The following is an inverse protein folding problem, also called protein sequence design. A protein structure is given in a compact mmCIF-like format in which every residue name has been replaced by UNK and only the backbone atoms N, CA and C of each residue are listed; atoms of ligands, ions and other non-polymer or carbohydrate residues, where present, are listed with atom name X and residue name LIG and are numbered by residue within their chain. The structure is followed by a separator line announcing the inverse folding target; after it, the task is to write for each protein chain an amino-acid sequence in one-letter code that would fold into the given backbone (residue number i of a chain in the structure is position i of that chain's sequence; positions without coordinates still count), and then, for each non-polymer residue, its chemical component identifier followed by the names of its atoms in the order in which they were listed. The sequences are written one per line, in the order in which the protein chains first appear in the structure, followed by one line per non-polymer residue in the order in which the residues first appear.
data_IF_259459241853
#
_entry.id   IF_259459241853
#
_cell.length_a   1.000
_cell.length_b   1.000
_cell.length_c   1.000
_cell.angle_alpha   90.00
_cell.angle_beta   90.00
_cell.angle_gamma   90.00
#
_symmetry.space_group_name_H-M   'P 1'
#
loop_
_entity.id
_entity.type
_entity.pdbx_description
1 polymer ?
#
# COMPACT_ATOMS: atom_id res chain seq x y z
N UNK A 1 25.87 4.46 53.07
CA UNK A 1 24.55 4.60 53.84
C UNK A 1 23.84 5.42 53.12
N UNK A 2 22.56 5.28 53.21
CA UNK A 2 21.09 4.04 52.29
C UNK A 2 20.82 5.17 51.26
N UNK A 3 19.48 4.30 50.47
CA UNK A 3 19.29 4.68 49.35
C UNK A 3 18.01 6.31 50.14
N UNK A 4 17.98 6.99 48.65
CA UNK A 4 16.98 8.03 49.29
C UNK A 4 15.33 7.65 48.87
N UNK A 5 14.97 7.28 50.25
CA UNK A 5 13.81 7.78 50.32
C UNK A 5 13.32 8.59 51.93
N UNK A 6 11.95 9.35 51.96
CA UNK A 6 11.62 9.87 52.50
C UNK A 6 12.18 11.16 52.52
N UNK A 7 11.35 12.17 52.25
CA UNK A 7 10.89 13.05 52.59
C UNK A 7 10.14 14.08 51.86
N UNK A 8 8.35 13.80 51.62
CA UNK A 8 7.60 14.53 50.88
C UNK A 8 6.43 13.92 51.91
N UNK A 9 5.90 13.36 52.93
CA UNK A 9 4.46 13.39 53.25
C UNK A 9 4.56 14.40 54.63
N UNK A 10 3.79 15.37 54.09
CA UNK A 10 2.97 16.18 54.77
C UNK A 10 1.55 16.87 54.45
N UNK A 11 0.41 16.61 54.83
CA UNK A 11 -0.85 16.22 54.87
C UNK A 11 -1.43 15.26 53.81
N UNK A 12 -2.15 14.63 54.05
CA UNK A 12 -3.06 14.55 54.70
C UNK A 12 -3.63 12.75 55.28
N UNK A 13 -3.35 12.39 56.92
CA UNK A 13 -3.76 11.25 57.03
C UNK A 13 -5.38 11.53 57.66
N UNK A 14 -5.82 10.07 57.38
CA UNK A 14 -7.01 9.96 58.65
C UNK A 14 -8.43 9.75 57.51
N UNK A 15 -8.96 9.05 56.92
CA UNK A 15 -9.31 7.86 57.64
C UNK A 15 -9.38 6.40 57.06
N UNK A 16 -8.69 4.95 56.82
CA UNK A 16 -8.91 4.18 57.93
C UNK A 16 -10.16 3.50 57.84
N UNK A 17 -10.73 2.40 57.29
CA UNK A 17 -10.12 1.45 57.20
C UNK A 17 -11.20 0.07 56.91
N UNK A 18 -10.68 -0.81 56.38
CA UNK A 18 -11.54 -2.51 56.40
C UNK A 18 -11.27 -2.55 54.90
N UNK A 19 -10.71 -4.07 54.81
CA UNK A 19 -10.63 -5.31 55.15
C UNK A 19 -11.14 -6.33 54.13
N UNK A 20 -10.39 -6.78 53.45
CA UNK A 20 -10.23 -8.34 52.89
C UNK A 20 -11.52 -9.44 52.77
N UNK A 21 -12.76 -9.29 51.48
CA UNK A 21 -13.47 -9.73 51.58
C UNK A 21 -13.25 -11.10 51.18
N UNK A 22 -13.47 -12.05 51.97
CA UNK A 22 -13.36 -13.42 52.05
C UNK A 22 -14.18 -13.84 51.34
N UNK A 23 -14.46 -14.78 50.09
CA UNK A 23 -15.43 -15.64 49.42
C UNK A 23 -16.60 -16.77 50.63
N UNK A 24 -17.01 -16.08 51.09
CA UNK A 24 -18.04 -17.43 52.24
C UNK A 24 -19.40 -17.65 51.52
N UNK A 25 -19.40 -18.27 50.67
CA UNK A 25 -20.72 -18.89 50.31
C UNK A 25 -22.14 -19.25 51.17
N UNK A 26 -22.56 -18.45 52.01
CA UNK A 26 -23.24 -18.61 53.00
C UNK A 26 -24.98 -18.86 52.05
N UNK A 27 -25.35 -20.27 51.79
CA UNK A 27 -26.81 -20.59 51.42
C UNK A 27 -27.50 -20.12 52.44
N UNK A 28 -28.61 -19.12 51.86
CA UNK A 28 -29.34 -18.78 53.17
C UNK A 28 -30.96 -19.16 51.74
N UNK A 29 -31.49 -20.60 52.91
CA UNK A 29 -32.29 -21.13 52.73
C UNK A 29 -33.45 -20.25 52.78
N UNK A 30 -34.24 -20.05 51.55
CA UNK A 30 -35.67 -19.87 51.54
C UNK A 30 -36.48 -19.22 52.68
N UNK A 31 -37.18 -18.39 52.91
CA UNK A 31 -38.54 -17.78 53.21
C UNK A 31 -39.13 -16.23 52.68
N UNK A 32 -39.91 -16.93 51.45
CA UNK A 32 -40.82 -16.46 50.80
C UNK A 32 -41.18 -16.07 49.62
N UNK A 33 -41.23 -17.35 48.87
CA UNK A 33 -41.20 -17.68 47.23
C UNK A 33 -42.60 -16.80 47.22
N UNK A 34 -41.86 -15.69 46.38
CA UNK A 34 -42.78 -14.83 45.01
C UNK A 34 -42.18 -13.84 44.60
N UNK A 35 -41.13 -12.76 45.70
CA UNK A 35 -40.74 -11.01 44.66
C UNK A 35 -39.66 -11.79 44.21
N UNK A 36 -38.39 -12.43 44.33
CA UNK A 36 -37.21 -12.82 44.11
C UNK A 36 -36.59 -12.93 42.14
N UNK A 37 -37.79 -13.98 41.93
CA UNK A 37 -38.47 -14.27 40.55
C UNK A 37 -38.76 -12.93 39.60
N UNK A 38 -39.90 -12.52 40.35
CA UNK A 38 -40.39 -11.61 39.82
C UNK A 38 -38.92 -10.33 39.86
N UNK A 39 -38.47 -9.79 40.51
CA UNK A 39 -37.89 -8.85 40.16
C UNK A 39 -36.15 -9.78 39.12
N UNK A 40 -36.33 -11.01 39.18
CA UNK A 40 -35.03 -11.04 37.50
C UNK A 40 -35.46 -11.06 36.42
N UNK A 41 -37.07 -11.67 36.52
CA UNK A 41 -38.18 -11.03 35.13
C UNK A 41 -38.17 -9.99 34.61
N UNK A 42 -38.37 -8.51 35.78
CA UNK A 42 -38.00 -7.49 35.34
C UNK A 42 -37.18 -6.87 35.14
N UNK A 43 -35.40 -7.52 35.51
CA UNK A 43 -34.29 -6.80 35.51
C UNK A 43 -34.02 -7.42 33.82
N UNK A 44 -34.59 -8.83 33.49
CA UNK A 44 -34.06 -9.12 32.21
C UNK A 44 -35.40 -8.52 31.23
N UNK A 45 -36.29 -8.09 31.63
CA UNK A 45 -37.43 -7.16 30.29
C UNK A 45 -36.90 -6.06 30.21
N UNK A 46 -35.99 -4.84 31.43
CA UNK A 46 -35.46 -3.84 31.41
C UNK A 46 -34.56 -3.91 30.29
N UNK A 47 -33.35 -4.85 30.45
CA UNK A 47 -32.47 -4.95 29.88
C UNK A 47 -32.71 -5.02 28.30
N UNK A 48 -33.37 -6.20 28.28
CA UNK A 48 -33.76 -6.21 26.77
C UNK A 48 -34.32 -5.26 25.92
N UNK A 49 -35.57 -4.46 26.67
CA UNK A 49 -36.07 -3.53 26.43
C UNK A 49 -34.75 -1.95 25.83
N UNK A 50 -33.61 -2.20 26.82
CA UNK A 50 -32.34 -1.35 26.82
C UNK A 50 -31.55 -1.73 25.92
N UNK A 51 -31.59 -2.56 24.96
CA UNK A 51 -30.87 -3.04 24.14
C UNK A 51 -31.52 -2.59 22.88
N UNK A 52 -32.64 -3.14 22.60
CA UNK A 52 -33.94 -3.04 21.52
C UNK A 52 -33.56 -1.15 21.31
N UNK A 53 -33.81 0.00 22.36
CA UNK A 53 -33.90 0.66 22.13
C UNK A 53 -32.20 1.24 21.47
N UNK A 54 -31.14 0.81 22.12
CA UNK A 54 -29.68 1.25 22.04
C UNK A 54 -29.68 0.71 20.31
N UNK A 55 -30.00 -0.39 20.32
CA UNK A 55 -30.10 -0.85 18.35
C UNK A 55 -30.82 -0.02 17.78
N UNK A 56 -32.14 0.58 18.22
CA UNK A 56 -33.12 1.16 16.72
C UNK A 56 -32.54 2.29 17.11
N UNK A 57 -31.55 3.55 17.78
CA UNK A 57 -30.77 4.24 17.57
C UNK A 57 -29.75 4.44 16.79
N UNK A 58 -28.67 3.02 17.11
CA UNK A 58 -27.82 3.00 16.50
C UNK A 58 -27.95 2.76 15.42
N UNK A 59 -28.85 1.88 14.25
CA UNK A 59 -29.48 1.71 13.23
C UNK A 59 -29.74 2.95 12.14
N UNK A 60 -30.39 3.78 13.16
CA UNK A 60 -31.07 5.03 12.79
C UNK A 60 -29.98 6.24 12.35
N UNK A 61 -28.93 6.64 13.42
CA UNK A 61 -27.58 7.12 13.27
C UNK A 61 -26.57 6.15 11.92
N UNK A 62 -26.36 4.87 12.16
CA UNK A 62 -25.73 4.58 10.73
C UNK A 62 -26.80 4.93 9.23
N UNK A 63 -28.04 4.48 9.48
CA UNK A 63 -28.90 5.30 7.89
C UNK A 63 -28.46 6.27 8.03
N UNK A 64 -28.60 7.43 8.52
CA UNK A 64 -27.84 9.12 8.50
C UNK A 64 -26.65 9.32 7.64
N UNK A 65 -25.54 8.33 8.48
CA UNK A 65 -24.52 8.32 8.29
C UNK A 65 -24.31 7.69 6.69
N UNK A 66 -25.22 6.82 6.58
CA UNK A 66 -24.74 6.05 4.75
C UNK A 66 -26.01 6.93 3.72
N UNK A 67 -26.67 7.71 4.66
CA UNK A 67 -27.31 8.64 3.64
C UNK A 67 -27.08 9.91 3.56
N UNK A 68 -25.71 10.12 4.06
CA UNK A 68 -24.92 11.65 4.37
C UNK A 68 -23.58 11.03 2.97
N UNK A 69 -23.15 9.77 3.06
CA UNK A 69 -22.41 9.37 2.12
C UNK A 69 -22.95 9.07 0.96
N UNK A 70 -24.43 8.56 0.76
CA UNK A 70 -24.85 8.67 -0.41
C UNK A 70 -25.36 10.28 -0.85
N UNK A 71 -25.04 11.19 -0.32
CA UNK A 71 -25.22 12.42 -1.08
C UNK A 71 -24.17 13.01 -1.33
N UNK A 72 -23.07 12.48 -0.68
CA UNK A 72 -21.84 13.31 -0.65
C UNK A 72 -21.15 12.59 -1.75
N UNK A 73 -21.36 13.05 -3.20
CA UNK A 73 -20.59 13.17 -4.37
C UNK A 73 -19.32 12.14 -5.07
N UNK A 74 -18.96 11.16 -4.03
CA UNK A 74 -17.73 9.70 -3.99
C UNK A 74 -18.83 8.94 -4.53
N UNK A 75 -19.87 8.56 -3.97
CA UNK A 75 -20.84 7.36 -4.16
C UNK A 75 -20.89 7.44 -5.56
N UNK A 76 -21.12 8.12 -6.55
CA UNK A 76 -20.55 8.02 -8.27
C UNK A 76 -19.67 7.69 -8.55
N UNK A 77 -18.55 7.48 -8.29
CA UNK A 77 -17.44 7.19 -8.92
C UNK A 77 -17.17 5.99 -8.67
N UNK A 78 -17.72 5.35 -7.67
CA UNK A 78 -17.56 3.70 -7.19
C UNK A 78 -18.58 2.88 -7.57
N UNK A 79 -19.54 3.29 -8.92
CA UNK A 79 -20.17 2.61 -9.00
C UNK A 79 -19.11 1.52 -10.77
N UNK A 80 -19.92 0.69 -10.56
CA UNK A 80 -18.80 -0.11 -11.49
C UNK A 80 -18.93 -0.22 -12.75
N UNK A 81 -19.68 0.73 -13.30
CA UNK A 81 -19.80 0.32 -14.65
C UNK A 81 -19.68 2.36 -15.25
N UNK A 82 -18.61 2.71 -15.26
CA UNK A 82 -17.88 4.06 -15.67
C UNK A 82 -17.28 3.47 -16.87
N UNK A 83 -17.82 3.09 -17.75
CA UNK A 83 -17.90 3.29 -19.37
C UNK A 83 -17.97 4.42 -19.91
N UNK A 84 -16.98 4.82 -20.01
CA UNK A 84 -16.78 6.24 -21.38
C UNK A 84 -16.45 6.18 -22.60
N UNK A 85 -16.85 4.63 -23.29
CA UNK A 85 -17.30 4.78 -24.60
C UNK A 85 -18.56 4.94 -24.68
N UNK A 86 -18.77 5.60 -25.93
CA UNK A 86 -20.09 6.13 -25.90
C UNK A 86 -21.57 7.00 -25.47
N UNK A 87 -21.25 8.02 -24.29
CA UNK A 87 -21.86 8.86 -24.08
C UNK A 87 -22.26 10.05 -25.15
N UNK A 88 -23.28 9.34 -26.15
CA UNK A 88 -24.23 10.71 -27.17
C UNK A 88 -24.44 11.53 -26.11
N UNK A 89 -24.08 12.83 -26.40
CA UNK A 89 -24.54 14.05 -25.68
C UNK A 89 -25.78 14.65 -25.86
N UNK A 90 -26.81 13.60 -26.73
CA UNK A 90 -28.08 13.90 -26.51
C UNK A 90 -29.03 12.92 -25.98
N UNK A 91 -28.47 12.06 -24.88
CA UNK A 91 -29.19 11.05 -24.32
C UNK A 91 -29.20 11.18 -23.06
N UNK A 92 -30.49 11.86 -22.81
CA UNK A 92 -31.03 11.96 -21.13
C UNK A 92 -31.17 10.94 -20.56
N UNK A 93 -30.39 10.03 -20.05
CA UNK A 93 -30.84 9.13 -19.01
C UNK A 93 -30.99 9.71 -17.96
N UNK A 94 -32.74 10.10 -18.17
CA UNK A 94 -34.00 10.40 -17.19
C UNK A 94 -33.81 9.32 -16.27
N UNK A 95 -33.21 9.32 -15.10
CA UNK A 95 -32.97 8.11 -13.72
C UNK A 95 -31.75 8.06 -13.27
N UNK A 96 -30.48 8.29 -13.39
CA UNK A 96 -29.66 8.23 -12.72
C UNK A 96 -28.75 9.54 -11.81
N UNK A 97 -29.25 9.42 -10.57
CA UNK A 97 -28.88 10.54 -9.39
C UNK A 97 -27.63 11.58 -9.98
N UNK A 98 -26.55 10.39 -10.53
CA UNK A 98 -25.24 10.57 -10.75
C UNK A 98 -25.06 11.48 -12.07
N UNK A 99 -25.66 11.52 -12.74
CA UNK A 99 -25.49 12.16 -14.02
C UNK A 99 -25.20 13.25 -14.27
N UNK A 100 -25.28 14.18 -13.26
CA UNK A 100 -24.58 15.71 -13.52
C UNK A 100 -23.19 15.39 -13.37
N UNK A 101 -22.65 14.53 -12.70
CA UNK A 101 -21.46 14.65 -12.01
C UNK A 101 -20.68 13.55 -13.24
N UNK A 102 -21.58 12.95 -14.02
CA UNK A 102 -21.10 11.87 -15.06
C UNK A 102 -20.44 13.23 -16.58
N UNK A 103 -21.40 14.12 -16.58
CA UNK A 103 -21.44 15.10 -17.92
C UNK A 103 -20.57 15.90 -17.25
N UNK A 104 -20.39 16.76 -16.13
CA UNK A 104 -19.15 17.51 -16.23
C UNK A 104 -18.20 16.70 -16.11
N UNK A 105 -17.47 15.95 -15.92
CA UNK A 105 -16.40 14.96 -15.92
C UNK A 105 -16.34 15.06 -17.65
N UNK A 106 -17.24 14.09 -18.38
CA UNK A 106 -17.00 13.93 -19.41
C UNK A 106 -16.64 15.45 -20.79
N UNK A 107 -16.94 16.16 -20.29
CA UNK A 107 -16.72 17.30 -20.81
C UNK A 107 -15.12 18.10 -20.69
N UNK A 108 -14.83 17.93 -19.02
CA UNK A 108 -14.00 18.67 -19.07
C UNK A 108 -12.57 17.28 -19.69
N UNK A 109 -12.54 15.90 -19.69
CA UNK A 109 -12.23 14.66 -20.55
C UNK A 109 -12.14 15.09 -22.05
N UNK A 110 -13.24 15.67 -22.34
CA UNK A 110 -13.13 16.35 -24.16
C UNK A 110 -12.78 17.75 -24.12
N UNK A 111 -12.72 18.14 -23.07
CA UNK A 111 -11.56 19.68 -23.63
C UNK A 111 -10.09 19.49 -23.64
N UNK A 112 -10.18 18.57 -22.64
CA UNK A 112 -8.34 17.75 -22.40
C UNK A 112 -7.68 17.33 -23.64
N UNK A 113 -8.86 16.54 -24.04
CA UNK A 113 -8.31 15.72 -25.31
C UNK A 113 -8.28 16.65 -26.84
N UNK A 114 -9.18 17.75 -26.67
CA UNK A 114 -9.48 18.58 -27.83
C UNK A 114 -8.30 19.75 -27.74
N UNK A 115 -8.02 19.95 -26.46
CA UNK A 115 -6.81 20.77 -26.13
C UNK A 115 -5.26 20.12 -26.73
N UNK A 116 -4.97 18.70 -26.32
CA UNK A 116 -4.14 18.34 -26.76
C UNK A 116 -4.00 17.79 -28.37
N UNK A 117 -5.25 17.69 -29.07
CA UNK A 117 -5.03 17.91 -30.70
C UNK A 117 -5.13 19.55 -31.23
N UNK A 118 -5.20 20.11 -30.80
CA UNK A 118 -4.79 21.38 -31.13
C UNK A 118 -3.64 22.35 -30.82
N UNK A 119 -2.77 21.27 -29.60
CA UNK A 119 -1.66 22.06 -29.43
C UNK A 119 -1.07 20.99 -30.50
N UNK A 120 -0.90 20.03 -31.12
CA UNK A 120 -0.34 19.15 -32.37
C UNK A 120 -0.22 19.73 -33.06
N UNK A 121 -1.18 20.70 -33.40
CA UNK A 121 -2.04 21.40 -35.18
C UNK A 121 -0.85 22.60 -35.48
N UNK A 122 -0.04 23.17 -34.48
CA UNK A 122 0.51 24.42 -35.41
C UNK A 122 2.09 24.77 -35.70
N UNK A 123 2.81 23.03 -35.96
CA UNK A 123 3.91 23.50 -36.26
C UNK A 123 4.35 22.44 -37.64
N UNK A 124 3.95 22.86 -38.91
CA UNK A 124 4.54 22.16 -39.81
C UNK A 124 3.57 22.63 -40.94
N UNK A 125 3.88 23.46 -41.94
CA UNK A 125 4.05 23.50 -43.56
C UNK A 125 4.86 23.63 -43.96
N UNK A 126 5.83 22.79 -44.60
CA UNK A 126 6.38 23.43 -45.89
C UNK A 126 6.69 22.21 -46.63
N UNK A 127 6.08 22.11 -47.56
CA UNK A 127 5.96 21.51 -48.69
C UNK A 127 7.53 20.66 -49.26
N UNK A 128 7.49 19.45 -49.48
CA UNK A 128 7.89 19.02 -50.79
C UNK A 128 7.56 17.29 -50.89
N UNK A 129 7.35 17.27 -52.34
CA UNK A 129 6.82 15.55 -52.65
C UNK A 129 8.41 15.17 -53.00
N UNK A 130 8.66 14.03 -52.74
CA UNK A 130 8.87 12.72 -53.63
C UNK A 130 8.56 11.29 -53.36
N UNK A 131 7.51 10.88 -54.07
CA UNK A 131 7.07 9.19 -54.10
C UNK A 131 8.24 8.62 -54.40
N UNK A 132 8.51 7.24 -53.11
CA UNK A 132 8.75 5.91 -53.56
C UNK A 132 7.72 5.01 -51.69
N UNK A 133 7.24 4.39 -52.45
CA UNK A 133 6.19 3.81 -52.20
C UNK A 133 7.14 1.91 -51.68
N UNK A 134 7.33 1.61 -50.61
CA UNK A 134 7.63 0.13 -50.47
C UNK A 134 7.64 0.65 -48.28
N UNK A 135 6.65 0.08 -47.88
CA UNK A 135 6.33 -0.73 -46.52
C UNK A 135 6.99 0.25 -45.06
N UNK A 136 6.65 1.61 -44.86
CA UNK A 136 6.57 1.84 -43.58
C UNK A 136 5.90 1.26 -43.15
N UNK A 137 6.94 0.65 -41.86
CA UNK A 137 6.47 0.44 -40.48
C UNK A 137 6.12 1.37 -40.08
N UNK A 138 4.80 1.77 -39.20
CA UNK A 138 4.70 2.74 -38.30
C UNK A 138 5.18 3.38 -37.43
N UNK A 139 6.49 3.80 -37.45
CA UNK A 139 7.46 3.96 -36.20
C UNK A 139 6.56 5.06 -35.80
N UNK A 140 6.55 5.45 -34.41
CA UNK A 140 5.96 5.96 -33.85
C UNK A 140 6.98 7.48 -33.83
N UNK A 141 6.43 8.58 -34.23
CA UNK A 141 7.15 9.65 -34.47
C UNK A 141 8.01 10.04 -33.37
N UNK A 142 7.54 9.73 -31.76
CA UNK A 142 8.31 9.35 -31.37
C UNK A 142 9.33 8.30 -30.35
N UNK A 143 10.27 8.10 -30.41
CA UNK A 143 10.56 6.38 -29.89
C UNK A 143 10.05 6.55 -28.32
N UNK A 144 9.19 5.38 -28.46
CA UNK A 144 8.75 4.94 -27.02
C UNK A 144 10.20 5.04 -25.91
N UNK A 145 9.73 5.12 -24.87
CA UNK A 145 10.24 5.27 -23.66
C UNK A 145 10.03 4.79 -22.59
N UNK A 146 10.26 3.45 -22.34
CA UNK A 146 9.88 2.38 -21.18
C UNK A 146 10.99 1.18 -20.72
N UNK A 147 10.54 0.48 -19.87
CA UNK A 147 11.27 -0.41 -19.24
C UNK A 147 10.44 -1.44 -18.33
N UNK A 148 10.33 -2.59 -18.60
CA UNK A 148 10.32 -3.58 -17.52
C UNK A 148 11.22 -4.60 -17.64
N UNK A 149 11.33 -5.00 -16.11
CA UNK A 149 12.42 -5.61 -15.92
C UNK A 149 12.09 -6.90 -14.94
N UNK A 150 12.50 -8.53 -15.12
CA UNK A 150 12.23 -9.36 -14.43
C UNK A 150 13.20 -9.88 -13.34
N UNK A 151 12.38 -10.36 -12.48
CA UNK A 151 14.20 -11.27 -11.60
C UNK A 151 14.48 -12.44 -12.49
N UNK A 152 15.57 -12.98 -11.96
CA UNK A 152 16.12 -14.53 -12.56
C UNK A 152 16.88 -15.15 -11.28
N UNK A 153 15.92 -16.67 -11.60
CA UNK A 153 16.07 -17.94 -10.21
C UNK A 153 17.62 -18.19 -10.35
N UNK A 154 18.62 -17.85 -11.67
CA UNK A 154 19.66 -18.35 -11.81
C UNK A 154 20.37 -16.87 -11.05
N UNK A 155 20.27 -15.94 -11.15
CA UNK A 155 20.95 -14.88 -10.25
C UNK A 155 20.81 -14.74 -8.82
N UNK A 156 20.27 -15.57 -8.56
CA UNK A 156 20.14 -15.60 -6.68
C UNK A 156 21.69 -15.77 -6.37
N UNK A 157 22.61 -16.21 -6.95
CA UNK A 157 24.08 -16.97 -6.63
C UNK A 157 24.80 -15.45 -7.03
N UNK A 158 24.50 -14.00 -7.96
CA UNK A 158 25.29 -12.97 -8.25
C UNK A 158 24.79 -11.77 -7.09
N UNK A 159 23.28 -12.08 -6.45
CA UNK A 159 22.75 -10.89 -5.57
C UNK A 159 23.86 -11.05 -4.46
N UNK A 160 24.23 -12.30 -4.05
CA UNK A 160 24.94 -12.69 -2.90
C UNK A 160 26.52 -11.87 -2.93
N UNK A 161 26.80 -11.42 -4.13
CA UNK A 161 28.39 -11.35 -4.50
C UNK A 161 28.59 -10.05 -4.38
N UNK A 162 27.83 -8.73 -4.68
CA UNK A 162 28.00 -7.72 -4.79
C UNK A 162 26.81 -6.84 -4.46
N UNK A 163 26.06 -7.00 -3.69
CA UNK A 163 24.79 -6.35 -2.84
C UNK A 163 25.80 -5.68 -1.65
N UNK A 164 26.43 -4.50 -1.38
CA UNK A 164 27.12 -3.76 -0.85
C UNK A 164 26.24 -3.21 0.11
N UNK A 165 25.23 -3.23 1.41
CA UNK A 165 24.76 -1.91 1.64
C UNK A 165 25.03 -0.66 1.65
N UNK A 166 23.61 -0.15 0.97
CA UNK A 166 24.23 1.61 0.58
C UNK A 166 24.39 2.43 1.56
N UNK A 167 24.61 2.84 1.71
CA UNK A 167 25.04 3.92 2.70
C UNK A 167 23.67 4.91 3.01
N UNK A 168 23.50 4.78 4.63
CA UNK A 168 22.01 5.31 4.70
C UNK A 168 20.96 4.25 4.93
N UNK A 169 21.11 3.39 5.52
CA UNK A 169 19.88 2.14 5.66
C UNK A 169 19.28 1.96 4.79
N UNK A 170 19.51 1.96 3.38
CA UNK A 170 18.37 1.35 2.46
C UNK A 170 18.65 0.47 2.09
N UNK A 171 18.80 -0.83 2.84
CA UNK A 171 19.03 -2.05 2.32
C UNK A 171 19.57 -2.71 1.83
N UNK A 172 19.33 -3.66 1.17
CA UNK A 172 20.20 -3.82 -0.63
C UNK A 172 20.07 -4.06 -1.50
N UNK A 173 20.47 -3.68 -2.43
CA UNK A 173 20.69 -3.60 -3.81
C UNK A 173 20.27 -4.58 -4.76
N UNK A 174 18.88 -4.35 -5.28
CA UNK A 174 18.86 -5.59 -5.95
C UNK A 174 19.09 -5.54 -7.71
N UNK A 175 20.38 -6.40 -8.15
CA UNK A 175 21.61 -6.49 -9.10
C UNK A 175 20.69 -7.12 -10.30
N UNK A 176 19.90 -8.23 -10.11
CA UNK A 176 20.23 -9.64 -10.94
C UNK A 176 18.38 -9.02 -11.76
N UNK A 177 18.43 -8.11 -12.19
CA UNK A 177 17.71 -7.83 -13.10
C UNK A 177 17.47 -8.32 -14.44
N UNK A 178 16.56 -8.84 -15.22
CA UNK A 178 16.54 -9.22 -16.80
C UNK A 178 15.92 -8.09 -17.81
N UNK A 179 16.58 -8.16 -18.85
CA UNK A 179 15.74 -7.48 -19.79
C UNK A 179 16.09 -7.74 -20.58
N UNK A 180 16.04 -8.92 -21.33
CA UNK A 180 16.10 -9.75 -22.61
C UNK A 180 15.35 -10.82 -23.21
N UNK A 181 14.19 -11.21 -21.78
CA UNK A 181 13.75 -12.50 -21.62
C UNK A 181 12.23 -11.76 -21.26
N UNK A 182 11.53 -12.42 -22.29
CA UNK A 182 9.97 -12.22 -22.38
C UNK A 182 9.56 -12.36 -20.80
N UNK A 183 8.53 -11.66 -20.18
CA UNK A 183 8.12 -10.46 -20.47
C UNK A 183 9.03 -9.02 -20.24
N UNK A 184 10.36 -9.40 -19.95
CA UNK A 184 10.96 -7.84 -19.83
C UNK A 184 11.35 -7.15 -21.49
N UNK A 185 11.62 -6.35 -21.29
CA UNK A 185 11.50 -4.88 -22.05
C UNK A 185 12.68 -4.04 -22.01
N UNK A 186 13.23 -3.24 -22.53
CA UNK A 186 13.97 -1.95 -22.49
C UNK A 186 13.96 -1.09 -23.82
N UNK A 187 13.29 0.04 -23.99
CA UNK A 187 13.10 0.88 -24.89
C UNK A 187 13.86 2.50 -24.59
N UNK A 188 14.69 2.65 -24.90
CA UNK A 188 14.96 4.10 -24.71
C UNK A 188 15.66 4.49 -23.13
N UNK A 189 15.92 3.30 -22.66
CA UNK A 189 16.35 3.11 -21.10
C UNK A 189 17.67 2.30 -21.18
N UNK A 190 18.65 2.45 -20.44
CA UNK A 190 19.70 1.91 -20.56
C UNK A 190 19.61 0.64 -18.97
N UNK A 191 20.17 -0.48 -18.82
CA UNK A 191 20.00 -1.34 -17.57
C UNK A 191 21.70 -1.37 -17.28
N UNK A 192 22.27 -0.82 -16.14
CA UNK A 192 23.89 -1.31 -15.82
C UNK A 192 23.60 -1.27 -14.41
N UNK A 193 23.98 -2.84 -13.61
CA UNK A 193 24.32 -2.59 -12.44
C UNK A 193 23.05 -3.00 -11.66
N UNK A 194 22.12 -3.46 -12.38
CA UNK A 194 20.56 -3.16 -11.82
C UNK A 194 19.96 -1.93 -11.52
N UNK A 195 20.75 -0.90 -12.49
CA UNK A 195 20.05 0.31 -11.99
C UNK A 195 19.57 1.04 -13.34
N UNK A 196 18.28 1.70 -13.66
CA UNK A 196 17.97 1.83 -14.81
C UNK A 196 18.49 3.59 -15.28
N UNK A 197 18.92 3.37 -16.52
CA UNK A 197 19.26 4.73 -16.62
C UNK A 197 18.83 5.67 -17.44
N UNK A 198 18.68 6.63 -17.21
CA UNK A 198 17.47 7.57 -18.21
C UNK A 198 18.26 8.28 -19.49
N UNK A 199 17.26 8.15 -20.61
CA UNK A 199 17.92 8.89 -21.58
C UNK A 199 17.52 10.05 -22.18
N UNK A 200 15.99 9.93 -21.79
CA UNK A 200 15.44 11.12 -21.82
C UNK A 200 14.77 11.86 -21.15
N UNK A 201 15.27 13.39 -20.45
CA UNK A 201 14.58 14.08 -19.32
C UNK A 201 13.30 13.84 -19.21
N UNK A 202 12.37 13.83 -18.18
CA UNK A 202 11.06 14.14 -18.15
C UNK A 202 10.26 13.41 -16.60
N UNK A 203 8.90 13.32 -17.26
CA UNK A 203 7.92 12.80 -15.82
C UNK A 203 7.92 11.32 -16.06
N UNK A 204 8.54 10.17 -15.29
CA UNK A 204 8.18 8.91 -15.52
C UNK A 204 7.68 8.60 -14.41
N UNK A 205 6.84 7.54 -14.44
CA UNK A 205 6.06 6.77 -13.91
C UNK A 205 7.19 5.01 -13.34
N UNK A 206 7.42 5.29 -12.43
CA UNK A 206 8.00 4.34 -12.02
C UNK A 206 7.33 3.47 -10.89
N UNK A 207 7.70 2.12 -11.22
CA UNK A 207 6.80 0.97 -10.19
C UNK A 207 8.16 -0.36 -10.23
N UNK A 208 7.86 -0.62 -8.62
CA UNK A 208 8.83 -2.22 -8.64
C UNK A 208 7.45 -3.24 -7.62
N UNK A 209 7.18 -4.24 -8.15
CA UNK A 209 7.33 -5.62 -7.14
C UNK A 209 8.23 -6.40 -6.48
N UNK A 210 8.13 -6.53 -5.28
CA UNK A 210 9.20 -8.12 -4.30
C UNK A 210 8.54 -8.29 -3.42
N UNK A 211 8.46 -9.93 -3.66
CA UNK A 211 7.94 -11.09 -3.28
C UNK A 211 8.66 -11.47 -2.47
N UNK A 212 7.98 -10.93 -1.15
CA UNK A 212 9.11 -11.59 0.12
C UNK A 212 8.21 -13.23 0.61
N UNK A 213 8.84 -14.31 0.15
CA UNK A 213 8.56 -15.65 0.80
C UNK A 213 9.41 -16.31 1.74
N UNK A 214 9.27 -16.71 2.65
CA UNK A 214 9.68 -17.34 3.80
C UNK A 214 9.20 -18.38 4.51
N UNK A 215 9.70 -19.64 4.93
CA UNK A 215 9.30 -20.66 6.18
C UNK A 215 9.66 -20.02 7.15
N UNK A 216 8.52 -19.45 8.19
CA UNK A 216 9.21 -19.37 9.77
C UNK A 216 10.03 -20.52 10.27
N UNK A 217 11.35 -20.05 10.97
CA UNK A 217 12.41 -21.32 10.96
C UNK A 217 11.64 -21.80 12.76
N UNK A 218 10.97 -23.79 12.36
CA UNK A 218 11.41 -24.10 13.75
C UNK A 218 12.22 -24.38 14.84
N UNK A 219 12.08 -23.92 15.73
CA UNK A 219 12.94 -23.75 16.85
C UNK A 219 12.44 -23.15 17.81
N UNK A 220 11.19 -21.90 17.80
CA UNK A 220 10.50 -21.37 18.93
C UNK A 220 9.80 -22.50 19.83
N UNK A 221 10.11 -23.08 20.48
CA UNK A 221 8.80 -23.92 21.26
C UNK A 221 7.75 -22.78 21.64
N UNK A 222 6.47 -23.53 21.35
CA UNK A 222 5.64 -23.05 22.08
C UNK A 222 4.88 -22.71 23.25
N UNK A 223 5.70 -23.05 24.04
CA UNK A 223 6.26 -22.43 25.41
C UNK A 223 6.92 -22.13 26.13
N UNK A 224 7.76 -21.40 25.13
CA UNK A 224 8.75 -20.20 26.00
C UNK A 224 8.21 -19.37 26.35
N UNK A 225 9.00 -19.10 27.60
CA UNK A 225 8.92 -17.58 28.45
C UNK A 225 8.63 -16.39 27.85
N UNK A 226 7.59 -15.59 27.95
CA UNK A 226 7.39 -14.28 27.11
C UNK A 226 8.73 -13.30 27.19
N UNK A 227 9.97 -13.67 28.16
CA UNK A 227 10.77 -12.76 28.38
C UNK A 227 12.14 -13.64 28.09
N UNK A 228 12.20 -14.49 27.23
CA UNK A 228 12.75 -15.71 26.88
C UNK A 228 13.66 -14.68 25.43
N UNK A 229 14.92 -14.88 24.92
CA UNK A 229 15.22 -14.78 23.94
C UNK A 229 14.68 -15.50 22.41
N UNK A 230 13.63 -16.64 22.50
CA UNK A 230 13.12 -17.03 21.76
C UNK A 230 11.91 -16.05 21.37
N UNK A 231 11.30 -15.07 21.82
CA UNK A 231 10.25 -14.69 20.85
C UNK A 231 10.85 -14.18 19.61
N UNK A 232 9.72 -14.69 18.93
CA UNK A 232 10.23 -13.99 17.32
C UNK A 232 9.81 -13.20 17.06
N UNK A 233 10.81 -12.50 16.66
CA UNK A 233 10.62 -10.97 16.41
C UNK A 233 10.02 -10.70 14.97
N UNK A 234 9.14 -10.11 14.79
CA UNK A 234 8.29 -9.41 13.15
C UNK A 234 9.20 -9.21 12.20
N UNK A 235 9.37 -9.53 10.94
CA UNK A 235 10.37 -9.07 10.22
C UNK A 235 9.93 -7.75 9.63
N UNK A 236 10.48 -6.74 9.32
CA UNK A 236 10.29 -5.04 8.70
C UNK A 236 10.94 -5.55 7.48
N UNK A 237 9.79 -6.13 6.29
CA UNK A 237 9.94 -6.32 5.03
C UNK A 237 9.65 -5.16 4.17
N UNK A 238 10.63 -4.03 4.06
CA UNK A 238 11.03 -2.64 3.21
C UNK A 238 11.37 -2.79 1.60
N UNK A 239 10.73 -2.77 0.96
CA UNK A 239 11.00 -2.32 -0.37
C UNK A 239 11.43 -0.32 -0.59
N UNK A 240 12.37 -0.39 -1.31
CA UNK A 240 12.65 0.84 -1.42
C UNK A 240 13.00 1.42 -3.07
N UNK A 241 12.61 2.56 -3.32
CA UNK A 241 12.74 3.00 -4.62
C UNK A 241 13.82 4.24 -4.64
N UNK A 242 14.94 4.58 -5.38
CA UNK A 242 16.09 5.12 -5.13
C UNK A 242 16.89 5.60 -6.66
N UNK A 243 17.45 6.93 -6.41
CA UNK A 243 17.85 7.90 -7.54
C UNK A 243 19.40 7.94 -7.28
N UNK A 244 20.00 7.98 -8.11
CA UNK A 244 21.60 8.59 -8.43
C UNK A 244 21.28 9.35 -8.96
N UNK A 245 22.08 10.65 -9.34
CA UNK A 245 22.44 11.86 -10.37
C UNK A 245 23.85 12.63 -9.99
N UNK A 246 24.17 12.27 -11.40
CA UNK A 246 25.57 12.97 -11.59
C UNK A 246 25.87 14.59 -10.06
N UNK A 247 24.72 15.63 -9.47
CA UNK A 247 25.33 16.30 -8.82
C UNK A 247 25.35 15.87 -7.23
N UNK A 248 24.76 14.75 -6.84
CA UNK A 248 24.59 14.66 -5.57
C UNK A 248 25.66 12.83 -5.28
N UNK A 249 26.28 12.46 -4.61
CA UNK A 249 27.45 11.64 -3.94
C UNK A 249 26.34 10.53 -3.63
N UNK A 250 25.30 10.38 -2.87
CA UNK A 250 24.89 9.90 -2.43
C UNK A 250 23.42 9.46 -3.07
N UNK A 251 22.31 8.17 -2.66
CA UNK A 251 21.01 7.83 -2.63
C UNK A 251 20.34 8.51 -2.21
N UNK A 252 19.10 9.48 -3.51
CA UNK A 252 18.14 10.12 -3.04
C UNK A 252 17.31 8.81 -3.16
N UNK A 253 16.32 8.78 -1.97
CA UNK A 253 15.43 8.02 -1.62
C UNK A 253 14.03 8.56 -2.45
N UNK A 254 13.53 7.84 -3.35
CA UNK A 254 11.86 8.22 -4.16
C UNK A 254 10.67 8.09 -3.43
N UNK A 255 10.92 6.47 -3.10
CA UNK A 255 9.44 6.08 -2.34
C UNK A 255 10.23 4.91 -1.66
N UNK A 256 9.20 4.19 -0.54
CA UNK A 256 9.25 3.46 0.07
C UNK A 256 7.95 2.82 0.53
N UNK A 257 8.16 1.30 0.78
CA UNK A 257 6.69 0.67 1.32
C UNK A 257 7.36 -0.52 2.19
N UNK A 258 6.40 -0.78 3.20
CA UNK A 258 7.05 -1.44 4.05
C UNK A 258 5.83 -2.24 4.70
N UNK A 259 5.89 -3.59 4.91
CA UNK A 259 5.25 -4.53 5.75
C UNK A 259 5.59 -5.22 6.51
N UNK A 260 5.28 -5.68 7.70
CA UNK A 260 5.66 -6.57 8.76
C UNK A 260 4.85 -7.87 9.29
N UNK A 261 5.95 -8.94 9.10
CA UNK A 261 5.54 -10.12 9.06
C UNK A 261 4.33 -10.32 10.71
N UNK A 262 3.72 -11.61 10.22
CA UNK A 262 2.46 -11.90 11.53
C UNK A 262 3.32 -11.97 12.80
N UNK A 263 2.63 -11.38 14.04
CA UNK A 263 3.61 -11.60 15.27
C UNK A 263 2.95 -12.76 16.11
N UNK A 264 2.64 -13.73 15.47
CA UNK A 264 1.68 -14.90 15.82
C UNK A 264 2.64 -16.72 15.61
N UNK A 265 3.60 -16.75 17.07
CA UNK A 265 4.09 -17.68 17.27
C UNK A 265 3.62 -18.99 15.99
N UNK A 266 2.48 -18.57 15.49
CA UNK A 266 1.74 -20.30 15.27
C UNK A 266 1.90 -19.94 13.66
N UNK A 267 2.52 -18.94 12.95
CA UNK A 267 2.77 -18.43 11.88
C UNK A 267 3.58 -19.73 11.29
N UNK A 268 3.63 -19.85 10.10
CA UNK A 268 4.61 -21.07 9.63
C UNK A 268 5.45 -20.79 8.26
N UNK A 269 4.59 -19.66 7.80
CA UNK A 269 5.23 -18.80 6.53
C UNK A 269 4.79 -17.50 6.65
N UNK A 270 5.36 -16.81 5.93
CA UNK A 270 4.97 -15.13 5.34
C UNK A 270 5.32 -15.18 3.72
N UNK A 271 4.26 -14.74 3.44
CA UNK A 271 3.68 -14.63 1.71
C UNK A 271 3.45 -12.68 1.76
N UNK A 272 4.10 -12.17 0.95
CA UNK A 272 4.19 -11.12 1.13
C UNK A 272 4.47 -9.98 -0.02
N UNK A 273 3.72 -9.78 -1.20
CA UNK A 273 4.18 -8.60 -2.37
C UNK A 273 3.91 -7.51 -2.07
N UNK A 274 4.87 -6.48 -1.91
CA UNK A 274 5.15 -5.25 -1.88
C UNK A 274 4.92 -4.77 -3.58
N UNK A 275 3.83 -4.00 -3.72
CA UNK A 275 4.19 -3.28 -5.37
C UNK A 275 4.35 -2.17 -4.63
N UNK A 276 5.26 -0.94 -5.07
CA UNK A 276 4.52 0.68 -4.92
C UNK A 276 4.74 1.36 -6.30
N UNK A 277 4.36 2.14 -6.88
CA UNK A 277 4.60 3.37 -8.01
C UNK A 277 4.08 4.57 -7.84
N UNK A 278 4.97 5.60 -8.49
CA UNK A 278 4.72 6.98 -8.64
C UNK A 278 5.32 7.55 -9.79
N UNK A 279 5.03 8.97 -9.81
CA UNK A 279 5.80 9.94 -10.73
C UNK A 279 6.83 10.72 -10.50
N UNK A 280 8.15 10.38 -10.83
CA UNK A 280 9.44 11.65 -10.24
C UNK A 280 9.98 12.26 -11.87
N UNK A 281 10.26 13.91 -11.77
CA UNK A 281 11.19 14.31 -12.73
C UNK A 281 12.29 13.86 -12.63
N UNK A 282 12.95 13.07 -13.72
CA UNK A 282 14.22 12.54 -13.83
C UNK A 282 15.10 13.01 -14.89
N UNK A 283 16.16 13.50 -14.89
CA UNK A 283 17.40 13.52 -15.92
C UNK A 283 17.90 12.99 -16.81
N UNK A 284 17.96 13.36 -17.38
CA UNK A 284 19.36 12.57 -18.54
C UNK A 284 20.67 11.97 -17.51
N UNK A 285 20.86 10.78 -17.46
CA UNK A 285 21.74 10.02 -16.74
C UNK A 285 21.41 9.86 -15.59
N UNK A 286 19.98 10.60 -14.72
CA UNK A 286 19.92 9.67 -13.21
C UNK A 286 19.48 8.07 -13.48
N UNK A 287 20.02 8.02 -12.56
CA UNK A 287 20.44 6.06 -12.47
C UNK A 287 19.23 5.43 -11.00
N UNK A 288 18.29 5.34 -11.75
CA UNK A 288 16.99 4.95 -10.45
C UNK A 288 17.07 2.78 -10.48
N UNK A 289 16.92 2.58 -9.14
CA UNK A 289 16.90 1.28 -8.77
C UNK A 289 15.99 0.81 -7.35
N UNK A 290 16.30 -0.31 -7.61
CA UNK A 290 15.30 -1.33 -6.28
C UNK A 290 16.86 -1.45 -4.93
N UNK A 291 16.05 -1.50 -3.56
CA UNK A 291 16.44 -1.74 -2.61
C UNK A 291 15.80 -2.44 -1.42
N UNK A 292 16.20 -2.85 -1.05
CA UNK A 292 15.07 -4.33 0.19
C UNK A 292 15.85 -4.25 1.54
N UNK A 293 14.98 -4.28 2.24
CA UNK A 293 15.77 -4.95 4.25
C UNK A 293 16.27 -6.29 3.96
N UNK A 294 15.73 -7.44 3.38
CA UNK A 294 15.99 -8.52 3.56
C UNK A 294 16.53 -9.32 2.39
N UNK A 295 17.52 -9.42 1.60
CA UNK A 295 17.71 -9.75 0.43
C UNK A 295 17.51 -11.59 0.37
N UNK A 296 17.85 -12.49 1.25
CA UNK A 296 17.47 -13.70 1.29
C UNK A 296 15.94 -14.52 1.43
N UNK A 297 15.33 -13.78 1.50
CA UNK A 297 13.76 -13.81 1.57
C UNK A 297 12.84 -13.39 0.35
N UNK A 298 13.97 -12.73 -0.33
CA UNK A 298 12.65 -12.46 -1.83
C UNK A 298 12.89 -13.81 -2.74
N UNK A 299 12.04 -13.69 -3.53
CA UNK A 299 11.52 -15.04 -4.23
C UNK A 299 11.83 -14.46 -5.86
N UNK A 300 13.10 -14.69 -6.49
CA UNK A 300 13.86 -13.79 -7.94
C UNK A 300 13.03 -14.63 -8.96
N UNK A 301 11.73 -15.00 -8.95
CA UNK A 301 11.01 -15.58 -9.85
C UNK A 301 10.43 -14.52 -10.55
N UNK A 302 10.39 -14.31 -11.77
CA UNK A 302 9.88 -13.97 -13.00
C UNK A 302 8.89 -12.87 -13.11
N UNK A 303 7.74 -13.54 -12.42
CA UNK A 303 6.30 -13.25 -12.12
C UNK A 303 6.27 -12.54 -11.24
N UNK A 304 6.95 -12.75 -9.97
CA UNK A 304 6.78 -12.49 -8.42
C UNK A 304 7.42 -11.02 -8.39
N UNK A 305 8.83 -10.88 -8.87
CA UNK A 305 9.41 -9.59 -8.76
C UNK A 305 9.91 -8.93 -9.51
N UNK A 306 9.52 -7.68 -10.11
CA UNK A 306 9.43 -6.91 -11.64
C UNK A 306 10.14 -5.30 -11.19
N UNK A 307 10.70 -5.12 -11.84
CA UNK A 307 10.96 -3.66 -11.82
C UNK A 307 11.08 -2.73 -13.02
N UNK A 308 10.43 -1.46 -13.03
CA UNK A 308 10.32 -0.84 -14.62
C UNK A 308 9.88 0.68 -14.38
N UNK A 309 10.22 1.49 -15.61
CA UNK A 309 9.39 2.40 -15.55
C UNK A 309 9.19 3.31 -16.81
N UNK A 310 7.90 4.11 -17.10
CA UNK A 310 8.20 4.63 -18.30
C UNK A 310 8.01 6.11 -18.68
N UNK A 311 7.84 7.35 -19.72
CA UNK A 311 8.02 8.34 -19.58
C UNK A 311 6.30 8.79 -19.78
N UNK A 312 6.38 9.58 -19.10
CA UNK A 312 4.28 10.18 -19.07
C UNK A 312 4.69 11.57 -19.68
N UNK A 313 5.11 12.65 -19.55
CA UNK A 313 5.79 14.08 -20.35
C UNK A 313 7.00 14.22 -19.98
#
# INVERSE_FOLDING_TARGET
MPPWWSLADAHTQKMGGFAQADERWEILSLSGERPAGLILIFAVLLQSICVAITFLYFTNELQQLRDTYAKSSFACFNREHFFLEDVDPNEKEDGDPCWEVKWQLSRLIRKMVAKSRAEEGTSASTQDNISLDTVARDVPRNPRVAAHLTSSRNARRTLFVQSTPIRNNLGFKIISWQSSVYPSFLHNVLLNNGELIIQQPGFYYIYAQTYFRFRESEGVEPNADPDSESVRNPKQMVQYISKFTDYYPEAILLMKSARTSCWSKQAEYGLYSIYQGGVFQLRRNDRIFVSISYEELVDMDKEASFFGAFLVS
#
